data_IF_669184790584
#
_entry.id   IF_669184790584
#
_cell.length_a   1.000
_cell.length_b   1.000
_cell.length_c   1.000
_cell.angle_alpha   90.00
_cell.angle_beta   90.00
_cell.angle_gamma   90.00
#
_symmetry.space_group_name_H-M   'P 1'
#
loop_
_entity.id
_entity.type
_entity.pdbx_description
1 polymer ?
#
# COMPACT_ATOMS: atom_id res chain seq x y z
N UNK A 1 0.57 -8.08 -11.62
CA UNK A 1 1.96 -7.28 -11.86
C UNK A 1 1.85 -6.17 -11.72
N UNK A 2 1.31 -5.30 -10.85
CA UNK A 2 1.45 -4.10 -10.57
C UNK A 2 1.83 -3.35 -9.05
N UNK A 3 2.71 -2.50 -9.74
CA UNK A 3 3.73 -1.75 -8.69
C UNK A 3 2.82 -0.64 -8.81
N UNK A 4 2.54 -0.24 -7.25
CA UNK A 4 1.80 0.20 -5.92
C UNK A 4 3.08 1.52 -5.51
N UNK A 5 3.19 2.82 -6.55
CA UNK A 5 3.97 3.64 -5.77
C UNK A 5 3.48 4.81 -5.31
N UNK A 6 3.10 4.96 -4.06
CA UNK A 6 2.40 6.09 -3.60
C UNK A 6 3.14 7.48 -3.37
N UNK A 7 1.91 8.60 -3.83
CA UNK A 7 2.75 9.86 -3.79
C UNK A 7 3.49 10.47 -2.51
N UNK A 8 4.38 11.23 -2.97
CA UNK A 8 4.99 12.23 -1.68
C UNK A 8 4.02 12.83 -0.92
N UNK A 9 3.92 13.05 0.10
CA UNK A 9 2.96 13.64 0.57
C UNK A 9 2.18 13.06 1.24
N UNK A 10 1.75 11.52 1.30
CA UNK A 10 0.74 10.81 1.35
C UNK A 10 0.91 10.39 2.91
N UNK A 11 -0.23 10.85 3.43
CA UNK A 11 0.20 10.90 5.11
C UNK A 11 -0.72 9.59 6.01
N UNK A 12 -1.93 8.92 4.94
CA UNK A 12 -2.84 8.61 5.57
C UNK A 12 -3.27 7.30 4.16
N UNK A 13 -3.15 6.07 4.67
CA UNK A 13 -3.61 4.71 3.75
C UNK A 13 -4.89 4.93 4.83
N UNK A 14 -6.40 5.07 3.79
CA UNK A 14 -7.64 4.81 4.67
C UNK A 14 -8.05 2.83 4.64
N UNK A 15 -8.43 2.58 5.60
CA UNK A 15 -9.34 1.29 5.92
C UNK A 15 -9.93 0.61 4.70
N UNK A 16 -9.17 -0.29 4.18
CA UNK A 16 -9.51 -0.96 2.73
C UNK A 16 -8.89 -0.77 1.62
N UNK A 17 -8.37 0.40 1.45
CA UNK A 17 -8.30 1.16 0.45
C UNK A 17 -7.51 0.39 -0.96
N UNK A 18 -6.99 -0.51 -0.21
CA UNK A 18 -6.34 -1.71 -1.54
C UNK A 18 -6.89 -2.97 -1.22
N UNK A 19 -8.39 -3.56 -0.73
CA UNK A 19 -8.68 -4.34 -0.61
C UNK A 19 -8.66 -5.82 -1.72
N UNK A 20 -8.16 -6.71 -1.60
CA UNK A 20 -8.23 -7.68 -3.24
C UNK A 20 -7.09 -6.98 -3.68
N UNK A 21 -6.49 -6.08 -3.55
CA UNK A 21 -5.89 -5.50 -5.29
C UNK A 21 -4.70 -6.56 -5.55
N UNK A 22 -4.59 -6.88 -6.59
CA UNK A 22 -3.37 -7.90 -7.00
C UNK A 22 -1.91 -6.95 -7.40
N UNK A 23 -1.66 -6.37 -6.16
CA UNK A 23 -0.38 -5.72 -6.04
C UNK A 23 0.53 -6.38 -5.90
N UNK A 24 1.91 -6.51 -6.61
CA UNK A 24 3.28 -6.98 -6.34
C UNK A 24 4.02 -6.52 -5.58
N UNK A 25 4.42 -5.27 -5.78
CA UNK A 25 5.49 -4.49 -5.21
C UNK A 25 4.34 -3.62 -4.22
N UNK A 26 4.70 -2.49 -3.46
CA UNK A 26 4.39 -1.17 -2.45
C UNK A 26 5.58 -0.45 -2.44
N UNK A 27 5.50 0.63 -2.56
CA UNK A 27 6.80 1.69 -2.44
C UNK A 27 5.60 2.68 -1.33
N UNK A 28 6.35 2.93 0.06
CA UNK A 28 5.71 3.39 1.08
C UNK A 28 6.68 4.68 1.43
N UNK A 29 6.06 5.65 1.01
CA UNK A 29 6.60 7.34 0.91
C UNK A 29 7.24 7.32 2.40
N UNK A 30 8.48 7.73 2.99
CA UNK A 30 9.20 8.43 3.82
C UNK A 30 8.43 8.70 4.72
N UNK A 31 7.32 10.10 4.26
CA UNK A 31 6.48 11.19 4.87
C UNK A 31 5.21 10.63 5.62
N UNK A 32 4.83 8.94 4.92
CA UNK A 32 3.97 8.20 5.55
C UNK A 32 3.42 8.07 6.93
N UNK A 33 2.15 8.38 7.66
CA UNK A 33 2.04 8.46 8.91
C UNK A 33 1.16 6.90 9.24
N UNK A 34 0.01 7.25 8.71
CA UNK A 34 -0.59 5.87 9.00
C UNK A 34 -1.25 5.15 7.79
N UNK A 35 -1.60 4.15 8.12
CA UNK A 35 -2.02 2.85 7.11
C UNK A 35 -3.25 2.44 8.65
N UNK A 36 -4.87 2.53 8.08
CA UNK A 36 -5.60 2.15 8.31
C UNK A 36 -5.72 0.57 8.05
N UNK A 37 -6.91 0.27 8.81
CA UNK A 37 -7.33 -1.49 9.15
C UNK A 37 -7.04 -1.94 7.36
N UNK A 38 -6.92 -3.12 7.93
CA UNK A 38 -6.99 -3.74 5.91
C UNK A 38 -6.71 -3.03 4.83
N UNK A 39 -6.12 -2.04 5.28
CA UNK A 39 -5.60 -1.07 3.54
C UNK A 39 -5.05 -2.22 2.53
N UNK A 40 -4.59 -3.10 2.81
CA UNK A 40 -3.86 -4.09 1.79
C UNK A 40 -4.57 -5.97 2.03
N UNK A 41 -5.48 -5.92 2.63
CA UNK A 41 -6.18 -7.29 2.77
C UNK A 41 -6.72 -7.85 1.95
N UNK A 42 -6.45 -9.00 1.87
CA UNK A 42 -6.73 -10.16 -0.02
C UNK A 42 -5.35 -9.24 -1.05
N UNK A 43 -4.72 -8.99 -0.70
CA UNK A 43 -3.57 -8.58 -1.43
C UNK A 43 -2.35 -9.66 -1.53
N UNK A 44 -3.33 -10.92 -2.34
CA UNK A 44 -2.44 -12.56 -2.65
C UNK A 44 -1.16 -12.06 -2.73
N UNK A 45 -0.66 -10.99 -3.82
CA UNK A 45 0.66 -10.83 -4.80
C UNK A 45 1.05 -10.30 -4.01
N UNK A 46 0.74 -9.32 -3.06
CA UNK A 46 2.44 -9.14 -2.37
C UNK A 46 3.70 -9.36 -2.20
N UNK A 47 4.64 -9.33 -2.65
CA UNK A 47 6.18 -9.95 -2.09
C UNK A 47 6.43 -9.05 -1.77
N UNK A 48 7.00 -7.50 -2.14
CA UNK A 48 7.32 -7.04 -0.94
C UNK A 48 7.15 -5.99 -0.97
N UNK A 49 7.97 -4.71 0.09
CA UNK A 49 7.68 -3.79 0.39
C UNK A 49 8.88 -3.36 0.56
N UNK A 50 8.80 -1.66 -0.15
CA UNK A 50 9.81 -0.79 0.00
C UNK A 50 9.41 0.40 0.20
N UNK A 51 10.41 1.29 1.02
CA UNK A 51 10.67 2.27 1.54
C UNK A 51 11.59 3.86 0.64
#
# INVERSE_FOLDING_TARGET
MADLVLPKGLETIGSHAFFECPITIVTIPEDMQNIDERAFSGCHTLTAVTF
#
